data_IF_922005032662
#
_entry.id   IF_922005032662
#
_cell.length_a   1.000
_cell.length_b   1.000
_cell.length_c   1.000
_cell.angle_alpha   90.00
_cell.angle_beta   90.00
_cell.angle_gamma   90.00
#
_symmetry.space_group_name_H-M   'P 1'
#
loop_
_entity.id
_entity.type
_entity.pdbx_description
1 polymer ?
#
# COMPACT_ATOMS: atom_id res chain seq x y z
N UNK A 1 -21.61 9.82 0.84
CA UNK A 1 -20.90 9.87 1.96
C UNK A 1 -20.37 10.91 2.57
N UNK A 2 -20.49 10.51 3.79
CA UNK A 2 -20.54 11.68 5.05
C UNK A 2 -19.21 11.54 5.35
N UNK A 3 -18.53 12.86 5.43
CA UNK A 3 -17.30 13.25 5.86
C UNK A 3 -16.80 13.17 7.53
N UNK A 4 -18.00 12.89 8.28
CA UNK A 4 -17.71 11.91 9.27
C UNK A 4 -17.84 10.46 10.11
N UNK A 5 -18.10 9.93 8.87
CA UNK A 5 -17.80 8.20 8.94
C UNK A 5 -16.50 8.60 8.68
N UNK A 6 -15.23 9.17 8.24
CA UNK A 6 -13.76 9.05 8.09
C UNK A 6 -13.46 9.09 9.84
N UNK A 7 -13.53 7.87 10.36
CA UNK A 7 -12.82 8.01 11.61
C UNK A 7 -11.07 7.25 12.10
N UNK A 8 -10.74 6.38 10.59
CA UNK A 8 -9.66 6.02 11.41
C UNK A 8 -8.05 7.34 10.80
N UNK A 9 -7.02 7.05 11.37
CA UNK A 9 -6.41 7.75 10.52
C UNK A 9 -5.65 7.74 9.92
N UNK A 10 -5.41 7.11 9.15
CA UNK A 10 -4.71 7.35 7.92
C UNK A 10 -6.20 7.71 6.82
N UNK A 11 -7.19 6.82 6.97
CA UNK A 11 -8.49 8.08 5.92
C UNK A 11 -8.65 9.26 5.82
N UNK A 12 -8.03 9.84 7.33
CA UNK A 12 -7.99 11.10 7.93
C UNK A 12 -6.91 12.01 7.53
N UNK A 13 -6.16 10.77 7.32
CA UNK A 13 -4.14 11.70 6.85
C UNK A 13 -4.62 12.09 5.31
N UNK A 14 -5.96 11.14 4.28
CA UNK A 14 -5.61 10.71 3.27
C UNK A 14 -6.18 12.44 2.32
N UNK A 15 -7.68 12.49 3.74
CA UNK A 15 -8.35 13.52 3.49
C UNK A 15 -7.92 14.90 3.81
N UNK A 16 -6.84 15.00 4.81
CA UNK A 16 -6.29 16.02 5.24
C UNK A 16 -5.15 16.52 3.91
N UNK A 17 -4.59 15.70 2.55
CA UNK A 17 -3.92 15.86 2.01
C UNK A 17 -4.73 16.41 0.55
N UNK A 18 -6.17 15.72 0.06
CA UNK A 18 -6.92 16.00 -0.62
C UNK A 18 -7.55 17.38 -0.10
N UNK A 19 -7.90 17.74 1.24
CA UNK A 19 -8.24 19.19 1.60
C UNK A 19 -6.68 20.47 0.70
N UNK A 20 -5.46 19.92 1.15
CA UNK A 20 -4.23 20.82 0.40
C UNK A 20 -4.41 20.94 -0.91
N UNK A 21 -4.74 19.72 -1.71
CA UNK A 21 -4.63 19.60 -3.58
C UNK A 21 -6.04 20.19 -3.76
N UNK A 22 -7.10 20.42 -3.46
CA UNK A 22 -8.61 21.15 -3.52
C UNK A 22 -7.96 22.29 -3.89
N UNK A 23 -7.41 23.17 -2.40
CA UNK A 23 -6.96 24.53 -2.21
C UNK A 23 -5.55 24.89 -3.37
N UNK A 24 -4.66 23.87 -3.41
CA UNK A 24 -4.14 24.32 -4.23
C UNK A 24 -4.41 24.20 -5.94
N UNK A 25 -5.48 23.59 -6.21
CA UNK A 25 -5.69 23.71 -7.52
C UNK A 25 -6.47 24.67 -7.59
N UNK A 26 -7.37 25.05 -6.64
CA UNK A 26 -8.11 26.32 -7.04
C UNK A 26 -7.54 27.37 -6.71
N UNK A 27 -6.53 27.76 -6.35
CA UNK A 27 -5.27 28.81 -6.42
C UNK A 27 -4.60 28.97 -7.48
N UNK A 28 -4.56 27.96 -8.25
CA UNK A 28 -3.50 27.48 -9.40
C UNK A 28 -4.21 27.99 -10.56
N UNK A 29 -5.97 27.45 -10.84
CA UNK A 29 -6.66 27.77 -11.70
C UNK A 29 -7.51 29.29 -11.73
N UNK A 30 -7.35 30.02 -10.53
CA UNK A 30 -7.92 31.23 -10.36
C UNK A 30 -7.11 32.18 -10.66
N UNK A 31 -5.23 32.09 -10.74
CA UNK A 31 -4.41 32.25 -11.39
C UNK A 31 -3.78 32.02 -12.54
N UNK A 32 -5.20 31.42 -13.69
CA UNK A 32 -4.84 30.86 -14.55
C UNK A 32 -3.64 29.79 -14.98
N UNK A 33 -2.43 29.18 -13.99
CA UNK A 33 -1.95 28.61 -14.29
C UNK A 33 -2.30 27.11 -14.03
N UNK A 34 -2.82 26.78 -15.35
CA UNK A 34 -3.44 25.21 -15.50
C UNK A 34 -2.51 24.25 -15.26
N UNK A 35 -1.27 24.21 -16.01
CA UNK A 35 0.10 22.95 -15.40
C UNK A 35 0.18 22.96 -13.77
N UNK A 36 0.45 23.90 -13.30
CA UNK A 36 0.89 23.98 -11.80
C UNK A 36 -0.81 23.02 -11.12
N UNK A 37 -1.85 23.49 -11.61
CA UNK A 37 -2.95 22.62 -10.94
C UNK A 37 -3.24 20.94 -11.29
N UNK A 38 -2.62 20.91 -12.44
CA UNK A 38 -2.76 19.39 -12.52
C UNK A 38 -1.47 18.43 -11.99
N UNK A 39 -0.57 19.13 -12.39
CA UNK A 39 0.36 19.25 -11.45
C UNK A 39 0.24 18.57 -9.91
N UNK A 40 -0.45 19.65 -9.46
CA UNK A 40 -0.35 18.99 -7.96
C UNK A 40 -1.58 18.38 -7.79
N UNK A 41 -2.74 17.51 -8.69
CA UNK A 41 -3.92 16.96 -8.37
C UNK A 41 -2.85 15.59 -9.29
N UNK A 42 -1.91 15.51 -9.98
CA UNK A 42 -1.95 14.43 -10.79
C UNK A 42 -0.67 13.73 -9.78
N UNK A 43 0.28 14.51 -8.88
CA UNK A 43 0.70 14.01 -7.54
C UNK A 43 0.32 13.12 -6.68
N UNK A 44 -0.93 13.84 -6.24
CA UNK A 44 -1.65 13.36 -5.48
C UNK A 44 -2.29 12.02 -5.85
N UNK A 45 -3.07 12.65 -6.79
CA UNK A 45 -3.57 11.13 -7.54
C UNK A 45 -3.10 9.49 -7.57
N UNK A 46 -1.71 10.09 -8.19
CA UNK A 46 -0.64 8.95 -8.08
C UNK A 46 -0.33 8.53 -6.65
N UNK A 47 0.02 8.88 -5.72
CA UNK A 47 0.11 8.68 -4.20
C UNK A 47 -1.31 8.29 -3.86
N UNK A 48 -2.37 8.75 -4.10
CA UNK A 48 -3.60 7.71 -3.52
C UNK A 48 -4.12 6.55 -4.09
N UNK A 49 -3.30 6.51 -5.71
CA UNK A 49 -3.50 4.86 -6.21
C UNK A 49 -2.54 4.15 -5.99
N UNK A 50 -1.19 4.45 -5.55
CA UNK A 50 -0.41 3.62 -5.45
C UNK A 50 -0.29 3.32 -4.00
N UNK A 51 -0.24 3.97 -3.13
CA UNK A 51 -0.03 4.21 -1.65
C UNK A 51 -1.12 3.64 -0.62
N UNK A 52 -2.29 5.09 -0.71
CA UNK A 52 -2.88 5.04 -0.10
C UNK A 52 -4.41 3.62 -0.83
N UNK A 53 -4.57 3.33 -1.74
CA UNK A 53 -5.65 2.11 -2.26
C UNK A 53 -4.66 0.96 -1.70
N UNK A 54 -3.53 0.48 -1.77
CA UNK A 54 -3.06 -0.39 -1.54
C UNK A 54 -2.93 -0.54 -0.26
N UNK A 55 -2.68 0.29 0.85
CA UNK A 55 -2.96 0.12 2.35
C UNK A 55 -4.02 0.23 2.76
N UNK A 56 -4.91 0.30 2.15
CA UNK A 56 -6.15 0.19 2.70
C UNK A 56 -7.46 -0.70 2.30
N UNK A 57 -6.99 -1.10 0.92
CA UNK A 57 -8.06 -1.86 -0.36
C UNK A 57 -8.28 -3.27 1.10
N UNK A 58 -7.54 -3.89 2.33
CA UNK A 58 -8.13 -5.35 2.64
C UNK A 58 -9.07 -4.52 3.86
N UNK A 59 -9.00 -3.60 4.62
CA UNK A 59 -9.97 -3.18 5.30
C UNK A 59 -11.15 -2.36 4.73
N UNK A 60 -10.81 -2.22 3.41
CA UNK A 60 -11.87 -1.68 2.19
C UNK A 60 -13.25 -2.46 2.29
N UNK A 61 -12.63 -3.62 1.89
CA UNK A 61 -13.13 -4.95 1.57
C UNK A 61 -13.67 -5.65 2.89
N UNK A 62 -13.25 -5.53 3.97
CA UNK A 62 -13.74 -6.09 5.37
C UNK A 62 -13.36 -7.59 5.21
N UNK A 63 -11.61 -7.70 4.93
CA UNK A 63 -11.45 -9.24 4.83
C UNK A 63 -10.81 -9.58 6.04
N UNK A 64 -10.38 -10.44 6.79
CA UNK A 64 -9.76 -10.65 7.45
C UNK A 64 -8.06 -10.60 7.24
N UNK A 65 -7.24 -10.03 8.16
CA UNK A 65 -5.92 -9.72 7.88
C UNK A 65 -5.05 -11.21 7.83
N UNK A 66 -3.73 -11.07 7.64
CA UNK A 66 -3.19 -12.13 7.75
C UNK A 66 -2.89 -13.04 9.18
N UNK A 67 -3.29 -12.57 10.17
CA UNK A 67 -3.47 -13.11 11.54
C UNK A 67 -5.04 -13.33 12.00
N UNK A 68 -5.86 -13.26 10.78
CA UNK A 68 -7.48 -13.86 10.85
C UNK A 68 -8.17 -12.46 11.60
N UNK A 69 -7.42 -11.68 12.20
CA UNK A 69 -8.17 -10.03 12.85
C UNK A 69 -9.03 -9.72 11.07
N UNK A 70 -10.99 -9.37 11.61
CA UNK A 70 -11.59 -8.93 10.54
C UNK A 70 -11.56 -7.38 11.30
N UNK A 71 -11.41 -6.45 10.10
CA UNK A 71 -11.06 -4.93 10.63
C UNK A 71 -13.03 -5.17 11.10
N UNK A 72 -13.49 -3.82 11.46
CA UNK A 72 -14.36 -3.94 12.56
C UNK A 72 -15.16 -2.51 11.41
N UNK A 73 -16.71 -2.86 11.42
CA UNK A 73 -17.63 -1.94 10.28
C UNK A 73 -17.38 -0.74 10.51
N UNK A 74 -17.29 0.01 11.54
CA UNK A 74 -16.87 1.23 11.30
C UNK A 74 -15.19 1.85 10.62
N UNK A 75 -14.15 0.57 11.14
CA UNK A 75 -13.10 0.56 10.07
C UNK A 75 -13.74 0.23 8.42
N UNK A 76 -13.91 -0.60 8.21
CA UNK A 76 -14.49 -0.65 7.21
C UNK A 76 -15.51 0.92 6.00
N UNK A 77 -16.30 1.03 7.16
CA UNK A 77 -16.91 2.25 6.66
C UNK A 77 -15.94 3.40 6.07
N UNK A 78 -15.23 4.03 7.26
CA UNK A 78 -14.11 4.81 7.00
C UNK A 78 -13.32 4.71 5.74
N UNK A 79 -12.90 3.74 5.74
CA UNK A 79 -12.05 3.09 4.36
C UNK A 79 -12.91 3.71 3.09
N UNK A 80 -13.79 3.31 3.02
CA UNK A 80 -15.62 3.04 1.72
C UNK A 80 -15.31 4.50 2.16
N UNK A 81 -15.63 5.35 2.68
CA UNK A 81 -15.97 6.84 2.83
C UNK A 81 -14.90 7.52 2.09
N UNK A 82 -13.97 7.10 2.49
CA UNK A 82 -12.37 7.80 2.31
C UNK A 82 -12.10 7.93 1.16
N UNK A 83 -12.13 6.48 0.29
CA UNK A 83 -11.80 6.45 -1.33
C UNK A 83 -13.30 6.94 -1.77
N UNK A 84 -14.85 6.98 -1.65
CA UNK A 84 -15.72 7.56 -2.42
C UNK A 84 -15.18 8.59 -2.47
N UNK A 85 -15.02 9.67 -1.21
CA UNK A 85 -15.04 11.01 -1.14
C UNK A 85 -13.81 11.37 -2.23
N UNK A 86 -12.62 10.53 -1.75
CA UNK A 86 -10.86 10.52 -2.79
C UNK A 86 -11.52 10.74 -4.13
N UNK A 87 -12.40 9.97 -4.71
CA UNK A 87 -12.89 9.63 -6.05
C UNK A 87 -13.35 10.45 -6.71
N UNK A 88 -14.67 10.90 -5.96
CA UNK A 88 -15.54 12.04 -6.14
C UNK A 88 -14.46 12.97 -6.71
N UNK A 89 -13.64 13.40 -5.35
CA UNK A 89 -13.14 15.10 -5.78
C UNK A 89 -12.12 14.87 -7.17
N UNK A 90 -11.64 13.24 -7.22
CA UNK A 90 -10.73 13.23 -8.64
C UNK A 90 -11.38 13.77 -10.05
N UNK A 91 -12.67 12.78 -10.00
CA UNK A 91 -13.32 13.28 -11.00
C UNK A 91 -13.76 14.55 -11.53
N UNK A 92 -13.90 15.89 -10.63
CA UNK A 92 -14.36 17.24 -10.59
C UNK A 92 -13.26 17.23 -10.81
N UNK A 93 -12.10 17.42 -9.68
CA UNK A 93 -10.56 18.37 -10.47
C UNK A 93 -10.16 17.57 -11.73
N UNK A 94 -10.57 16.61 -12.34
CA UNK A 94 -9.67 15.99 -13.42
C UNK A 94 -10.82 16.33 -14.76
N UNK A 95 -11.73 16.79 -14.33
CA UNK A 95 -12.80 17.41 -15.53
C UNK A 95 -12.34 17.87 -16.34
N UNK A 96 -11.26 19.18 -16.13
CA UNK A 96 -10.98 20.07 -17.01
C UNK A 96 -9.79 19.61 -18.07
N UNK A 97 -9.57 18.69 -17.65
CA UNK A 97 -7.99 17.92 -18.01
C UNK A 97 -8.26 16.37 -18.88
N UNK A 98 -9.11 15.80 -17.90
CA UNK A 98 -9.53 14.58 -18.87
C UNK A 98 -11.11 14.28 -19.05
N UNK A 99 -11.88 15.53 -19.72
CA UNK A 99 -13.27 15.03 -20.10
C UNK A 99 -14.22 14.25 -19.98
N UNK A 100 -13.46 13.49 -21.01
CA UNK A 100 -14.79 11.82 -21.09
C UNK A 100 -14.25 11.23 -19.81
N UNK A 101 -13.06 10.67 -19.89
CA UNK A 101 -12.76 9.79 -18.46
C UNK A 101 -13.73 10.26 -17.22
N UNK A 102 -13.45 11.43 -16.92
CA UNK A 102 -14.38 11.89 -15.55
C UNK A 102 -15.47 11.83 -15.72
N UNK A 103 -16.18 12.00 -16.77
CA UNK A 103 -17.64 12.01 -16.86
C UNK A 103 -17.98 10.76 -16.64
N UNK A 104 -17.18 9.50 -17.48
CA UNK A 104 -17.48 8.18 -17.70
C UNK A 104 -17.45 7.50 -16.18
N UNK A 105 -16.56 8.01 -15.19
CA UNK A 105 -16.29 7.49 -13.98
C UNK A 105 -17.06 8.19 -12.92
N UNK A 106 -17.76 9.38 -13.24
CA UNK A 106 -18.78 10.47 -12.82
C UNK A 106 -20.06 9.73 -12.55
N UNK A 107 -20.56 9.36 -13.94
CA UNK A 107 -21.63 8.48 -14.39
C UNK A 107 -21.84 6.95 -13.88
N UNK A 108 -21.05 6.59 -13.47
CA UNK A 108 -20.97 5.29 -12.44
C UNK A 108 -21.06 5.63 -11.17
N UNK A 109 -20.47 6.89 -10.22
CA UNK A 109 -21.24 6.74 -9.16
C UNK A 109 -22.49 8.12 -8.80
N UNK A 110 -22.94 8.64 -9.85
CA UNK A 110 -23.99 9.31 -9.06
C UNK A 110 -24.71 9.16 -11.15
N UNK A 111 -25.24 8.66 -10.87
CA UNK A 111 -26.40 7.87 -11.51
C UNK A 111 -27.73 8.67 -11.88
N UNK A 112 -28.12 9.05 -12.66
CA UNK A 112 -29.07 10.53 -12.83
C UNK A 112 -29.12 11.81 -12.39
N UNK A 113 -27.82 12.17 -11.88
CA UNK A 113 -27.49 13.31 -11.27
C UNK A 113 -26.63 14.62 -12.20
N UNK A 114 -26.49 14.21 -13.62
CA UNK A 114 -26.35 14.97 -15.05
C UNK A 114 -24.57 14.59 -15.23
N UNK A 115 -24.08 15.31 -15.32
CA UNK A 115 -22.63 15.79 -15.86
C UNK A 115 -21.52 16.34 -14.90
N UNK A 116 -20.58 15.45 -15.12
CA UNK A 116 -19.45 16.24 -13.79
C UNK A 116 -19.21 17.41 -14.55
N UNK A 117 -19.07 18.27 -15.24
CA UNK A 117 -19.08 19.17 -16.25
C UNK A 117 -19.78 20.27 -15.59
N UNK A 118 -21.45 20.22 -14.99
CA UNK A 118 -22.19 20.88 -14.58
C UNK A 118 -22.14 20.74 -12.85
N UNK A 119 -21.51 20.22 -12.45
CA UNK A 119 -21.23 19.79 -11.00
C UNK A 119 -20.04 21.27 -10.36
N UNK A 120 -20.83 20.96 -8.92
CA UNK A 120 -20.11 22.22 -8.64
C UNK A 120 -18.35 21.38 -7.93
N UNK A 121 -17.56 22.54 -8.54
CA UNK A 121 -16.46 22.80 -8.01
C UNK A 121 -15.98 22.22 -6.34
N UNK A 122 -15.06 21.23 -6.15
CA UNK A 122 -14.54 20.47 -4.46
C UNK A 122 -14.81 21.20 -4.04
N UNK A 123 -14.91 21.05 -2.64
CA UNK A 123 -14.80 22.10 -1.69
C UNK A 123 -13.54 22.09 -0.66
N UNK A 124 -12.79 22.28 -0.79
CA UNK A 124 -11.46 21.97 0.77
C UNK A 124 -12.17 21.39 2.02
N UNK A 125 -13.06 22.87 2.10
CA UNK A 125 -13.72 22.25 3.73
C UNK A 125 -14.30 21.33 4.47
N UNK A 126 -14.67 20.33 3.06
CA UNK A 126 -15.64 18.70 2.99
C UNK A 126 -14.25 17.72 3.85
N UNK A 127 -13.34 17.69 2.92
CA UNK A 127 -12.15 16.94 3.07
C UNK A 127 -11.37 17.21 4.79
N UNK A 128 -11.53 18.88 4.94
CA UNK A 128 -10.84 19.52 6.04
C UNK A 128 -11.67 18.66 7.16
N UNK A 129 -12.93 18.76 7.10
CA UNK A 129 -13.74 18.78 8.47
C UNK A 129 -13.84 16.61 8.44
N UNK A 130 -13.56 16.04 7.44
CA UNK A 130 -13.07 14.57 7.46
C UNK A 130 -11.28 14.43 7.88
N UNK A 131 -11.06 15.10 8.00
CA UNK A 131 -9.53 15.06 8.02
C UNK A 131 -8.97 15.25 9.92
N UNK A 132 -10.21 16.01 10.50
CA UNK A 132 -9.77 16.32 11.74
C UNK A 132 -8.88 15.72 12.97
N UNK A 133 -7.65 16.77 12.67
CA UNK A 133 -6.43 16.10 14.03
C UNK A 133 -5.37 15.33 13.09
N UNK A 134 -5.54 15.25 11.85
CA UNK A 134 -4.69 14.48 10.82
C UNK A 134 -3.38 15.20 10.46
N UNK A 135 -2.47 14.61 10.33
CA UNK A 135 -1.35 15.06 9.61
C UNK A 135 -1.26 14.84 8.13
N UNK A 136 -1.35 15.08 7.09
CA UNK A 136 -1.18 14.88 5.76
C UNK A 136 0.10 13.83 5.66
N UNK A 137 1.15 14.05 6.37
CA UNK A 137 2.11 13.36 6.05
C UNK A 137 1.93 11.74 6.33
N UNK A 138 1.30 12.00 7.18
CA UNK A 138 1.16 10.10 7.96
C UNK A 138 0.85 9.25 6.64
N UNK A 139 0.21 9.46 5.48
CA UNK A 139 -0.15 8.84 4.39
C UNK A 139 1.72 8.57 3.75
N UNK A 140 2.13 9.95 3.45
CA UNK A 140 3.68 9.89 2.66
C UNK A 140 4.68 8.94 3.68
N UNK A 141 4.46 8.68 5.03
CA UNK A 141 5.87 7.92 5.58
C UNK A 141 4.77 6.16 5.52
N UNK A 142 3.22 6.50 5.83
CA UNK A 142 3.17 4.97 5.22
C UNK A 142 3.21 4.29 4.58
N UNK A 143 3.18 5.05 3.38
CA UNK A 143 3.65 4.75 1.91
C UNK A 143 4.93 4.05 1.97
N UNK A 144 6.45 4.84 2.35
CA UNK A 144 7.67 5.26 2.21
C UNK A 144 7.56 3.76 3.51
N UNK A 145 7.08 3.26 4.32
CA UNK A 145 7.00 2.47 4.91
C UNK A 145 6.86 0.91 4.46
N UNK A 146 5.66 1.07 4.24
CA UNK A 146 5.05 -0.07 2.76
C UNK A 146 6.77 -0.59 1.84
N UNK A 147 7.09 0.77 1.07
CA UNK A 147 8.10 0.68 -0.18
C UNK A 147 8.92 -0.14 0.44
N UNK A 148 9.61 0.18 1.65
CA UNK A 148 10.94 -0.61 2.11
C UNK A 148 10.21 -1.61 2.82
N UNK A 149 9.59 -2.07 3.45
CA UNK A 149 8.98 -3.46 2.82
C UNK A 149 9.04 -4.52 2.05
N UNK A 150 8.67 -4.05 1.16
CA UNK A 150 8.36 -4.37 -0.92
C UNK A 150 10.15 -4.32 -1.14
N UNK A 151 10.96 -3.49 -1.06
CA UNK A 151 12.37 -3.83 -0.92
C UNK A 151 13.01 -4.28 -0.71
N UNK A 152 12.82 -4.89 0.63
CA UNK A 152 13.59 -6.02 1.67
C UNK A 152 13.40 -7.29 0.96
N UNK A 153 11.96 -7.87 0.88
CA UNK A 153 11.24 -8.56 -0.40
C UNK A 153 12.45 -9.24 -1.46
N UNK A 154 12.16 -7.58 -2.03
CA UNK A 154 12.65 -7.80 -3.85
C UNK A 154 14.22 -8.03 -3.57
N UNK A 155 15.03 -7.37 -2.77
CA UNK A 155 16.11 -7.81 -2.68
C UNK A 155 16.62 -9.08 -2.27
N UNK A 156 15.77 -9.71 -0.93
CA UNK A 156 15.80 -11.14 -0.58
C UNK A 156 15.05 -12.37 -1.84
N UNK A 157 14.59 -11.64 -2.64
CA UNK A 157 14.40 -12.40 -3.89
C UNK A 157 13.06 -13.39 -3.69
N UNK A 158 12.02 -12.85 -2.67
CA UNK A 158 11.20 -13.57 -2.46
C UNK A 158 10.04 -12.94 -2.35
N UNK A 159 8.90 -14.07 -2.78
CA UNK A 159 7.59 -13.21 -3.01
C UNK A 159 6.92 -12.45 -2.31
N UNK A 160 6.09 -11.23 -3.01
CA UNK A 160 5.38 -10.38 -2.21
C UNK A 160 4.72 -10.72 -0.81
N UNK A 161 4.15 -11.63 -1.34
CA UNK A 161 2.71 -12.79 -0.26
C UNK A 161 3.74 -13.61 0.52
N UNK A 162 5.24 -13.29 0.88
CA UNK A 162 5.71 -13.98 2.04
C UNK A 162 5.79 -12.94 3.12
N UNK A 163 4.92 -13.88 4.78
CA UNK A 163 5.30 -13.16 5.43
C UNK A 163 6.29 -12.46 6.25
N UNK A 164 6.59 -11.41 6.68
CA UNK A 164 7.55 -11.01 7.59
C UNK A 164 7.31 -11.26 9.48
N UNK A 165 7.90 -11.93 9.88
CA UNK A 165 7.18 -12.56 11.40
C UNK A 165 7.93 -11.14 12.33
N UNK A 166 8.74 -10.62 12.27
CA UNK A 166 9.39 -9.25 12.67
C UNK A 166 9.99 -8.02 11.63
N UNK A 167 9.72 -7.19 12.20
CA UNK A 167 10.28 -5.91 11.60
C UNK A 167 10.75 -5.00 12.48
N UNK A 168 11.75 -4.17 12.45
CA UNK A 168 12.45 -2.82 13.22
C UNK A 168 12.41 -1.72 11.79
N UNK A 169 11.33 -0.94 11.95
CA UNK A 169 11.37 0.57 11.30
C UNK A 169 12.33 1.43 11.66
N UNK A 170 13.28 2.10 11.24
CA UNK A 170 13.91 3.16 11.42
C UNK A 170 13.34 4.33 11.21
N UNK A 171 12.87 4.94 11.93
CA UNK A 171 12.31 6.17 12.32
C UNK A 171 12.89 7.58 13.06
N UNK A 172 12.69 8.45 12.63
CA UNK A 172 13.22 9.78 13.19
C UNK A 172 11.32 9.82 14.31
N UNK A 173 12.46 10.26 15.77
CA UNK A 173 11.00 10.45 16.87
C UNK A 173 9.79 11.45 16.72
N UNK A 174 9.92 12.32 15.85
CA UNK A 174 8.80 13.44 15.12
C UNK A 174 7.89 12.46 14.30
N UNK A 175 8.38 11.35 13.46
CA UNK A 175 7.24 10.62 12.34
C UNK A 175 7.09 9.26 12.96
N UNK A 176 7.30 9.02 14.17
CA UNK A 176 7.14 7.82 15.25
C UNK A 176 5.73 7.85 15.02
N UNK A 177 4.80 8.62 15.59
CA UNK A 177 3.75 9.03 15.85
C UNK A 177 2.56 8.33 14.94
N UNK A 178 3.38 9.34 14.01
CA UNK A 178 2.59 8.91 12.36
C UNK A 178 2.49 7.85 12.06
N UNK A 179 3.41 7.09 12.14
CA UNK A 179 4.11 5.70 11.35
C UNK A 179 2.94 4.81 12.81
N UNK A 180 2.98 4.92 13.77
CA UNK A 180 2.22 4.34 14.94
C UNK A 180 1.00 4.39 14.13
N UNK A 181 0.15 5.32 14.20
CA UNK A 181 -0.99 5.52 14.09
C UNK A 181 -1.93 4.84 12.66
N UNK A 182 -1.19 4.48 11.37
CA UNK A 182 -1.26 3.73 10.70
C UNK A 182 -0.72 2.52 10.69
N UNK A 183 -0.36 1.64 11.38
CA UNK A 183 0.63 0.79 11.72
C UNK A 183 -0.23 -0.43 11.38
N UNK A 184 -1.81 -1.46 11.71
CA UNK A 184 -2.25 -1.72 11.27
C UNK A 184 -2.86 -1.93 9.62
N UNK A 185 -2.97 -0.68 8.83
CA UNK A 185 -2.60 -0.72 7.47
C UNK A 185 -1.40 -1.21 6.73
N UNK A 186 -0.16 -0.57 7.49
CA UNK A 186 0.96 -1.16 6.95
C UNK A 186 1.51 -2.03 7.31
N UNK A 187 1.08 -2.78 8.58
CA UNK A 187 1.33 -4.15 8.71
C UNK A 187 0.46 -5.27 8.10
N UNK A 188 -0.63 -4.95 7.47
CA UNK A 188 -1.47 -5.62 6.46
C UNK A 188 -0.54 -5.49 5.10
N UNK A 189 -0.94 -3.85 4.53
CA UNK A 189 -0.28 -4.13 3.14
C UNK A 189 1.50 -4.65 2.52
N UNK A 190 2.00 -4.41 4.23
CA UNK A 190 3.57 -5.37 3.86
C UNK A 190 3.30 -6.46 4.35
N UNK A 191 2.19 -7.22 4.93
CA UNK A 191 2.56 -8.60 4.76
C UNK A 191 2.80 -9.19 6.31
N UNK A 192 2.94 -7.98 7.49
CA UNK A 192 3.53 -8.56 8.76
C UNK A 192 3.06 -9.06 9.85
N UNK A 193 3.04 -10.70 9.88
CA UNK A 193 2.30 -11.38 10.93
C UNK A 193 2.67 -11.05 12.11
N UNK A 194 4.19 -10.46 13.02
CA UNK A 194 4.70 -10.71 13.76
C UNK A 194 5.07 -9.31 14.51
N UNK A 195 5.76 -9.43 15.62
CA UNK A 195 6.23 -7.65 15.53
C UNK A 195 6.81 -6.83 14.96
N UNK A 196 6.10 -5.67 15.54
CA UNK A 196 7.27 -4.33 14.93
C UNK A 196 7.25 -3.93 15.55
N UNK A 197 8.38 -3.50 15.67
CA UNK A 197 9.49 -2.38 16.69
C UNK A 197 10.03 -0.87 15.66
N UNK A 198 10.01 -0.17 16.86
CA UNK A 198 10.83 1.35 16.63
C UNK A 198 12.73 1.51 16.94
N UNK A 199 13.28 1.63 15.99
CA UNK A 199 14.27 2.18 16.17
C UNK A 199 14.75 3.77 16.07
N UNK A 200 15.46 4.21 16.54
CA UNK A 200 15.85 5.38 15.59
C UNK A 200 17.00 5.10 14.71
N UNK A 201 16.76 5.82 13.92
CA UNK A 201 17.26 6.12 12.31
C UNK A 201 18.57 5.81 12.47
N UNK A 202 19.35 5.84 12.88
CA UNK A 202 20.88 5.42 12.78
C UNK A 202 21.20 3.70 13.26
N UNK A 203 20.43 3.42 14.55
CA UNK A 203 20.05 1.96 14.62
C UNK A 203 19.75 1.37 13.93
N UNK A 204 18.50 1.54 13.21
CA UNK A 204 17.94 0.73 12.52
C UNK A 204 18.45 0.54 11.24
N UNK A 205 19.59 0.80 10.75
CA UNK A 205 20.50 1.20 9.19
C UNK A 205 21.54 -0.03 9.82
N UNK A 206 21.93 0.09 11.32
CA UNK A 206 22.98 -1.51 11.66
C UNK A 206 22.08 -2.30 11.66
N UNK A 207 20.99 -2.30 12.00
CA UNK A 207 19.74 -3.56 12.21
C UNK A 207 19.37 -4.23 11.08
N UNK A 208 19.15 -3.16 9.91
CA UNK A 208 18.76 -4.41 8.48
C UNK A 208 19.72 -4.20 7.89
N UNK A 209 20.70 -4.52 7.93
CA UNK A 209 22.53 -4.81 7.32
C UNK A 209 22.62 -6.18 7.77
N UNK A 210 22.37 -6.22 9.68
CA UNK A 210 22.89 -7.48 10.21
C UNK A 210 21.56 -8.47 9.66
N UNK A 211 20.24 -8.22 9.60
CA UNK A 211 19.34 -8.51 9.04
C UNK A 211 19.50 -9.24 7.90
N UNK A 212 19.89 -8.55 7.01
CA UNK A 212 20.27 -8.63 5.72
C UNK A 212 21.00 -9.76 5.04
N UNK A 213 22.39 -9.49 5.92
CA UNK A 213 23.46 -10.79 6.07
C UNK A 213 22.96 -11.98 6.43
N UNK A 214 22.66 -12.22 7.14
CA UNK A 214 21.98 -13.18 8.40
C UNK A 214 20.89 -14.76 7.29
N UNK A 215 20.21 -13.17 6.58
CA UNK A 215 19.04 -13.85 5.58
C UNK A 215 20.01 -14.36 4.61
N UNK A 216 20.55 -13.66 4.30
CA UNK A 216 21.71 -14.08 2.97
C UNK A 216 22.70 -15.65 3.19
N UNK A 217 22.98 -15.56 4.54
CA UNK A 217 23.65 -16.96 5.02
C UNK A 217 23.09 -17.67 5.40
N UNK A 218 21.68 -17.76 5.42
CA UNK A 218 20.39 -18.72 5.82
C UNK A 218 20.34 -19.13 4.16
N UNK A 219 19.78 -18.40 2.79
CA UNK A 219 19.72 -18.45 2.00
C UNK A 219 20.86 -19.46 1.35
N UNK A 220 22.39 -19.10 1.23
CA UNK A 220 23.69 -19.65 0.88
C UNK A 220 23.44 -20.78 1.07
N UNK A 221 23.06 -21.31 2.88
CA UNK A 221 23.26 -22.15 3.48
C UNK A 221 22.00 -23.17 2.73
N UNK A 222 20.84 -23.06 2.50
CA UNK A 222 20.02 -24.07 1.85
C UNK A 222 20.07 -24.24 0.65
N UNK A 223 20.78 -22.92 -0.29
CA UNK A 223 21.45 -23.60 -1.40
C UNK A 223 22.25 -24.89 -1.46
N UNK A 224 23.20 -24.74 -0.79
CA UNK A 224 24.09 -25.64 -0.44
C UNK A 224 23.92 -26.88 -0.26
N UNK A 225 22.68 -26.83 0.83
CA UNK A 225 21.92 -27.67 1.52
C UNK A 225 20.99 -28.95 -0.17
N UNK A 226 20.96 -27.97 -0.79
CA UNK A 226 19.68 -28.35 -2.18
C UNK A 226 20.95 -28.49 -3.22
N UNK A 227 21.82 -28.10 -3.31
CA UNK A 227 23.22 -28.70 -4.32
C UNK A 227 23.48 -29.96 -3.71
N UNK A 228 23.39 -29.78 -2.37
CA UNK A 228 24.40 -31.12 -1.92
C UNK A 228 23.17 -32.43 -2.15
N UNK A 229 22.01 -32.38 -2.24
CA UNK A 229 21.31 -33.27 -2.13
C UNK A 229 20.77 -33.62 -3.91
N UNK A 230 20.74 -32.75 -4.60
CA UNK A 230 21.06 -32.71 -6.13
C UNK A 230 22.39 -33.64 -6.56
N UNK A 231 23.30 -33.62 -5.94
CA UNK A 231 24.67 -34.50 -6.14
C UNK A 231 24.29 -35.72 -5.70
N UNK A 232 23.75 -35.88 -4.80
CA UNK A 232 23.01 -37.45 -3.96
C UNK A 232 22.57 -38.29 -5.20
N UNK A 233 21.14 -37.08 -5.40
CA UNK A 233 20.33 -38.00 -6.07
C UNK A 233 21.07 -38.24 -7.87
N UNK A 234 22.14 -37.33 -8.13
CA UNK A 234 23.04 -38.09 -9.47
C UNK A 234 23.68 -39.23 -9.18
N UNK A 235 24.36 -39.47 -8.29
CA UNK A 235 25.51 -40.61 -7.32
C UNK A 235 23.72 -41.90 -7.99
N UNK A 236 22.96 -41.57 -7.04
CA UNK A 236 22.11 -43.38 -7.21
C UNK A 236 21.46 -43.33 -8.45
N UNK A 237 21.45 -42.47 -9.60
CA UNK A 237 20.68 -42.68 -10.90
C UNK A 237 22.43 -43.45 -11.75
N UNK A 238 23.18 -43.37 -11.06
CA UNK A 238 24.47 -44.01 -11.70
C UNK A 238 24.30 -45.41 -11.04
N UNK A 239 23.63 -45.49 -10.38
CA UNK A 239 23.71 -47.54 -10.04
C UNK A 239 23.03 -48.11 -11.02
N UNK A 240 23.09 -48.75 -12.14
CA UNK A 240 22.72 -49.71 -12.86
C UNK A 240 21.34 -49.93 -12.96
N UNK A 241 20.96 -50.58 -14.53
CA UNK A 241 19.56 -51.25 -14.81
C UNK A 241 19.30 -52.28 -14.16
N UNK A 242 18.35 -52.53 -14.00
CA UNK A 242 18.37 -53.77 -12.97
C UNK A 242 18.16 -54.92 -14.95
N UNK A 243 18.71 -55.91 -14.45
CA UNK A 243 18.96 -57.07 -15.58
C UNK A 243 17.93 -57.73 -16.09
N UNK A 244 17.54 -57.31 -17.41
CA UNK A 244 16.93 -57.90 -18.18
C UNK A 244 15.84 -59.31 -17.92
N UNK A 245 14.75 -59.49 -17.76
CA UNK A 245 13.69 -60.48 -18.01
C UNK A 245 13.87 -61.36 -19.13
N UNK A 246 14.83 -62.33 -19.00
CA UNK A 246 14.65 -63.51 -20.21
C UNK A 246 13.26 -63.68 -20.47
N UNK A 247 13.03 -64.13 -21.74
CA UNK A 247 11.19 -64.55 -21.78
C UNK A 247 11.40 -66.25 -21.81
N UNK A 248 10.20 -66.23 -21.40
CA UNK A 248 9.79 -67.59 -21.17
C UNK A 248 9.17 -68.35 -22.47
N UNK A 249 10.53 -69.25 -22.91
CA UNK A 249 9.54 -70.07 -24.10
C UNK A 249 8.96 -70.78 -24.09
N UNK A 250 7.90 -70.98 -24.51
CA UNK A 250 6.76 -72.23 -24.83
C UNK A 250 7.39 -73.54 -25.07
#
# INVERSE_FOLDING_TARGET
WNPADVTEPLDRAAMAKMALVVREATAALNSYEHSKALEAIEDYFWQFCDDYIELVKNRAYGTADATGNVPSETAVKSARTALGLGLDAFARLLAPFLPYAAEEVWSWMHTGEGSVHRAAWPKADIYAAAATGASPETLAWAGKAVEQLRKIKSEAKVSMKTPILSVTLGVADDVRESIQSALGDIAEAGRVVGKISFAGALAAAKAVKATADAAKDALDKAKAETEAAAEVIVEESELGEPPAKKPKKK
#
